data_IF_689713993177
#
_entry.id   IF_689713993177
#
_cell.length_a   1.000
_cell.length_b   1.000
_cell.length_c   1.000
_cell.angle_alpha   90.00
_cell.angle_beta   90.00
_cell.angle_gamma   90.00
#
_symmetry.space_group_name_H-M   'P 1'
#
loop_
_entity.id
_entity.type
_entity.pdbx_description
1 polymer ?
#
# COMPACT_ATOMS: atom_id res chain seq x y z
N UNK A 1 0.38 -15.41 2.22
CA UNK A 1 1.04 -14.71 1.07
C UNK A 1 0.81 -13.83 1.01
N UNK A 2 1.92 -12.45 1.15
CA UNK A 2 2.16 -11.21 1.16
C UNK A 2 3.09 -10.90 -0.21
N UNK A 3 1.91 -9.58 -0.55
CA UNK A 3 2.83 -9.23 -2.12
C UNK A 3 2.95 -7.40 -1.95
N UNK A 4 3.63 -6.97 -2.23
CA UNK A 4 4.16 -5.64 -2.38
C UNK A 4 4.29 -5.26 -4.30
N UNK A 5 3.18 -4.29 -4.76
CA UNK A 5 2.51 -4.05 -6.20
C UNK A 5 3.19 -2.49 -6.45
N UNK A 6 4.50 -2.21 -7.11
CA UNK A 6 5.09 -0.99 -7.02
C UNK A 6 4.81 -0.71 -7.88
N UNK A 7 4.88 0.85 -8.87
CA UNK A 7 5.28 0.98 -10.05
C UNK A 7 4.46 2.44 -10.21
N UNK A 8 5.33 3.54 -11.51
CA UNK A 8 4.96 4.96 -11.79
C UNK A 8 3.81 4.81 -11.29
N UNK A 9 3.15 6.51 -11.32
CA UNK A 9 2.05 6.77 -11.72
C UNK A 9 0.81 6.68 -12.83
N UNK A 10 -0.03 5.85 -12.71
CA UNK A 10 -0.61 5.32 -13.86
C UNK A 10 -0.31 4.42 -14.75
N UNK A 11 0.32 3.31 -13.92
CA UNK A 11 1.26 2.34 -14.76
C UNK A 11 0.33 1.30 -14.47
N UNK A 12 -1.06 1.07 -13.80
CA UNK A 12 -2.05 -0.02 -13.96
C UNK A 12 -1.39 -0.87 -12.67
N UNK A 13 -0.91 -0.63 -11.54
CA UNK A 13 -0.47 -1.21 -10.45
C UNK A 13 -2.01 -1.64 -9.24
N UNK A 14 -2.87 -0.52 -9.82
CA UNK A 14 -4.04 -0.35 -8.57
C UNK A 14 -4.82 -1.67 -9.20
N UNK A 15 -5.14 -1.74 -10.20
CA UNK A 15 -6.08 -2.83 -11.52
C UNK A 15 -5.33 -3.91 -11.34
N UNK A 16 -4.32 -4.20 -11.62
CA UNK A 16 -3.30 -5.44 -11.34
C UNK A 16 -3.59 -6.06 -9.63
N UNK A 17 -3.36 -5.32 -8.78
CA UNK A 17 -3.10 -5.73 -7.38
C UNK A 17 -4.87 -6.21 -7.01
N UNK A 18 -5.34 -5.35 -7.27
CA UNK A 18 -7.23 -6.27 -7.36
C UNK A 18 -7.58 -7.31 -8.35
N UNK A 19 -6.96 -7.23 -9.48
CA UNK A 19 -7.10 -8.85 -10.09
C UNK A 19 -6.13 -10.03 -9.04
N UNK A 20 -4.92 -9.58 -8.64
CA UNK A 20 -4.40 -10.28 -7.70
C UNK A 20 -5.12 -10.59 -6.54
N UNK A 21 -5.69 -9.91 -6.03
CA UNK A 21 -6.42 -10.25 -4.87
C UNK A 21 -7.91 -10.85 -4.89
N UNK A 22 -8.51 -10.57 -6.35
CA UNK A 22 -9.64 -11.42 -6.61
C UNK A 22 -9.08 -12.66 -6.84
N UNK A 23 -8.03 -13.26 -7.15
CA UNK A 23 -7.72 -14.53 -7.82
C UNK A 23 -6.85 -15.19 -6.27
N UNK A 24 -6.91 -14.55 -5.54
CA UNK A 24 -6.34 -15.22 -4.01
C UNK A 24 -7.69 -15.64 -2.99
N UNK A 25 -8.62 -14.35 -3.10
CA UNK A 25 -9.88 -14.82 -2.23
C UNK A 25 -11.13 -14.31 -2.52
N UNK A 26 -12.07 -15.58 -2.18
CA UNK A 26 -13.47 -15.50 -2.55
C UNK A 26 -13.97 -13.47 -1.98
N UNK A 27 -13.45 -12.93 -1.01
CA UNK A 27 -13.97 -11.80 -0.44
C UNK A 27 -12.80 -11.23 -0.30
N UNK A 28 -13.06 -9.74 -0.03
CA UNK A 28 -11.54 -9.29 0.53
C UNK A 28 -12.04 -7.50 1.42
N UNK A 29 -11.55 -7.06 2.19
CA UNK A 29 -11.25 -5.54 2.42
C UNK A 29 -10.40 -4.73 1.86
N UNK A 30 -10.36 -3.61 1.23
CA UNK A 30 -9.93 -2.70 0.72
C UNK A 30 -9.62 -1.88 1.51
N UNK A 31 -8.53 -1.57 2.05
CA UNK A 31 -8.43 -0.24 2.94
C UNK A 31 -7.83 1.21 2.10
N UNK A 32 -8.57 1.46 2.26
CA UNK A 32 -7.97 3.46 0.95
C UNK A 32 -7.44 4.01 2.20
N UNK A 33 -6.47 4.39 1.53
CA UNK A 33 -5.27 5.44 2.73
C UNK A 33 -5.44 6.78 2.53
N UNK A 34 -5.96 6.92 0.92
CA UNK A 34 -6.15 8.37 0.32
C UNK A 34 -7.38 9.01 1.73
N UNK A 35 -6.68 10.68 1.72
CA UNK A 35 -7.74 12.10 2.41
C UNK A 35 -7.98 12.46 0.87
N UNK A 36 -9.11 12.71 0.38
CA UNK A 36 -9.57 13.60 -0.34
C UNK A 36 -9.63 15.17 0.28
N UNK A 37 -7.88 15.51 0.06
CA UNK A 37 -7.96 16.78 0.04
C UNK A 37 -8.45 18.18 -0.84
N UNK A 38 -8.88 17.54 -2.21
CA UNK A 38 -9.41 18.22 -3.37
C UNK A 38 -9.58 17.62 -4.36
N UNK A 39 -10.92 18.46 -5.26
CA UNK A 39 -11.60 17.69 -5.61
C UNK A 39 -11.91 17.05 -7.01
N UNK A 40 -10.10 16.69 -7.37
CA UNK A 40 -9.67 15.91 -8.10
C UNK A 40 -9.57 14.74 -7.37
N UNK A 41 -8.93 14.50 -6.29
CA UNK A 41 -8.79 13.14 -5.55
C UNK A 41 -10.11 12.55 -5.31
N UNK A 42 -11.26 13.47 -4.93
CA UNK A 42 -12.72 13.06 -4.63
C UNK A 42 -13.17 12.44 -5.76
N UNK A 43 -13.05 12.61 -6.97
CA UNK A 43 -13.60 12.25 -8.16
C UNK A 43 -12.55 11.12 -8.50
N UNK A 44 -11.41 11.03 -8.47
CA UNK A 44 -10.19 9.59 -8.67
C UNK A 44 -10.36 8.23 -7.57
N UNK A 45 -11.10 9.09 -6.01
CA UNK A 45 -11.86 7.89 -5.11
C UNK A 45 -12.84 7.51 -5.37
N UNK A 46 -13.97 7.91 -5.97
CA UNK A 46 -15.45 8.13 -6.59
C UNK A 46 -14.88 6.90 -7.64
N UNK A 47 -14.33 7.49 -8.57
CA UNK A 47 -14.20 6.26 -9.72
C UNK A 47 -13.65 5.38 -9.74
N UNK A 48 -12.83 5.00 -8.72
CA UNK A 48 -12.14 3.76 -8.33
C UNK A 48 -12.84 2.92 -7.62
N UNK A 49 -13.64 3.23 -6.24
CA UNK A 49 -15.12 2.52 -6.09
C UNK A 49 -16.14 2.74 -7.07
N UNK A 50 -16.47 3.24 -7.58
CA UNK A 50 -16.77 2.69 -8.87
C UNK A 50 -17.14 1.14 -9.53
N UNK A 51 -15.31 1.46 -9.86
CA UNK A 51 -14.88 0.35 -10.56
C UNK A 51 -15.17 -0.95 -9.77
N UNK A 52 -14.56 -0.72 -8.46
CA UNK A 52 -14.94 -1.89 -7.74
C UNK A 52 -16.37 -2.76 -7.33
N UNK A 53 -16.99 -1.71 -7.39
CA UNK A 53 -18.67 -1.75 -7.16
C UNK A 53 -18.92 -2.81 -8.82
N UNK A 54 -18.61 -2.65 -10.05
CA UNK A 54 -18.87 -3.29 -11.14
C UNK A 54 -18.62 -4.58 -11.09
N UNK A 55 -17.51 -4.86 -10.14
CA UNK A 55 -17.22 -6.09 -10.37
C UNK A 55 -18.07 -6.96 -9.66
N UNK A 56 -18.43 -8.22 -9.86
CA UNK A 56 -18.74 -9.59 -9.13
C UNK A 56 -18.17 -9.79 -7.90
N UNK A 57 -16.95 -9.66 -7.25
CA UNK A 57 -16.41 -9.66 -6.20
C UNK A 57 -17.04 -9.28 -4.90
N UNK A 58 -16.41 -9.71 -3.87
CA UNK A 58 -17.00 -9.12 -2.27
C UNK A 58 -16.48 -8.15 -1.69
N UNK A 59 -16.06 -6.96 -2.15
CA UNK A 59 -15.37 -6.36 -1.74
C UNK A 59 -15.77 -5.48 -0.22
N UNK A 60 -15.15 -5.22 0.53
CA UNK A 60 -15.33 -4.50 1.54
C UNK A 60 -14.52 -2.96 1.86
N UNK A 61 -14.83 -2.26 1.71
CA UNK A 61 -14.12 -0.88 1.76
C UNK A 61 -13.74 -0.38 3.01
N UNK A 62 -12.75 0.13 3.52
CA UNK A 62 -12.68 0.62 5.08
C UNK A 62 -11.99 1.97 4.62
N UNK A 63 -11.46 3.11 5.34
CA UNK A 63 -10.88 4.04 5.28
C UNK A 63 -9.86 4.00 6.22
N UNK A 64 -8.67 4.24 6.37
CA UNK A 64 -7.58 4.21 6.94
C UNK A 64 -6.82 5.20 6.56
N UNK A 65 -6.61 6.42 6.61
CA UNK A 65 -5.43 7.19 6.23
C UNK A 65 -4.30 7.27 7.43
N UNK A 66 -4.46 6.46 8.85
CA UNK A 66 -2.70 7.09 9.38
C UNK A 66 -2.67 5.83 10.44
N UNK A 67 -3.73 5.32 10.62
CA UNK A 67 -3.60 4.01 11.23
C UNK A 67 -3.41 2.55 10.98
N UNK A 68 -2.42 2.21 10.00
CA UNK A 68 -2.47 1.11 9.33
C UNK A 68 -2.33 0.06 9.93
N UNK A 69 -1.09 0.42 10.54
CA UNK A 69 -0.15 -0.63 11.63
C UNK A 69 -1.28 -1.41 12.83
N UNK A 70 -2.20 -0.46 12.80
CA UNK A 70 -2.91 -1.00 13.96
C UNK A 70 -4.10 -2.07 13.59
N UNK A 71 -4.55 -1.31 12.25
CA UNK A 71 -5.52 -2.08 11.32
C UNK A 71 -5.41 -3.58 11.29
N UNK A 72 -3.64 -3.45 10.45
CA UNK A 72 -3.30 -4.88 10.35
C UNK A 72 -3.22 -5.99 11.55
N UNK A 73 -3.03 -5.03 12.88
CA UNK A 73 -2.64 -6.05 14.14
C UNK A 73 -4.46 -6.69 14.29
N UNK A 74 -5.13 -5.34 14.41
CA UNK A 74 -6.69 -5.90 15.17
C UNK A 74 -7.06 -7.14 13.62
N UNK A 75 -6.82 -6.69 12.65
CA UNK A 75 -7.42 -7.80 11.48
C UNK A 75 -6.49 -9.03 11.17
N UNK A 76 -5.34 -9.38 12.00
CA UNK A 76 -4.29 -10.15 11.70
C UNK A 76 -4.67 -10.99 13.27
N UNK A 77 -5.05 -11.04 13.87
CA UNK A 77 -5.36 -11.66 15.40
C UNK A 77 -7.24 -11.50 15.75
N UNK A 78 -7.57 -12.42 15.39
CA UNK A 78 -9.03 -12.83 15.56
C UNK A 78 -9.12 -13.61 16.70
N UNK A 79 -10.19 -13.51 17.61
CA UNK A 79 -10.67 -13.61 19.22
C UNK A 79 -11.10 -15.34 18.40
N UNK A 80 -12.00 -15.20 17.25
CA UNK A 80 -12.70 -16.91 17.01
C UNK A 80 -12.06 -17.48 15.80
N UNK A 81 -10.93 -17.75 15.99
CA UNK A 81 -9.79 -18.97 15.15
C UNK A 81 -10.05 -19.08 13.54
N UNK A 82 -10.88 -18.08 13.22
CA UNK A 82 -11.28 -17.58 12.01
C UNK A 82 -9.98 -17.44 11.16
N UNK A 83 -9.37 -17.35 9.96
CA UNK A 83 -8.57 -17.48 9.12
C UNK A 83 -8.56 -15.81 9.09
N UNK A 84 -7.72 -14.90 9.15
CA UNK A 84 -7.58 -13.48 8.98
C UNK A 84 -7.75 -13.46 7.29
N UNK A 85 -8.77 -12.35 7.40
CA UNK A 85 -9.69 -11.52 6.05
C UNK A 85 -8.14 -11.04 5.22
N UNK A 86 -8.55 -11.31 3.70
CA UNK A 86 -7.82 -11.17 2.81
C UNK A 86 -7.95 -9.44 2.78
N UNK A 87 -6.63 -8.67 2.66
CA UNK A 87 -6.46 -7.19 2.65
C UNK A 87 -6.09 -6.79 1.51
N UNK A 88 -6.37 -5.35 1.06
CA UNK A 88 -5.64 -5.20 -0.36
C UNK A 88 -5.58 -3.26 0.56
N UNK A 89 -4.06 -3.05 0.77
CA UNK A 89 -3.88 -1.45 0.88
C UNK A 89 -3.51 -0.76 -0.81
N UNK A 90 -4.40 0.53 -0.53
CA UNK A 90 -4.11 1.42 -1.68
C UNK A 90 -4.48 3.22 -1.55
N UNK A 91 -3.02 3.79 -0.99
CA UNK A 91 -1.86 2.77 -1.41
C UNK A 91 -0.73 3.46 0.06
N UNK A 92 0.30 2.94 0.18
CA UNK A 92 1.51 2.99 1.56
C UNK A 92 1.82 4.98 1.14
N UNK A 93 1.86 4.94 -0.06
CA UNK A 93 2.58 6.39 -0.43
C UNK A 93 2.13 7.37 0.30
N UNK A 94 0.58 7.26 0.25
CA UNK A 94 -0.32 8.23 0.32
C UNK A 94 -0.65 8.15 2.11
N UNK A 95 -0.59 6.89 2.75
CA UNK A 95 -0.54 6.75 4.12
C UNK A 95 1.18 7.21 4.65
N UNK A 96 1.95 7.24 3.75
CA UNK A 96 3.30 8.31 4.46
C UNK A 96 2.37 9.52 4.00
N UNK A 97 2.37 10.42 3.24
CA UNK A 97 2.03 11.20 3.20
C UNK A 97 1.51 11.81 4.25
N UNK A 98 0.12 11.01 4.86
CA UNK A 98 -0.38 11.56 5.62
C UNK A 98 0.04 11.57 6.74
N UNK A 99 1.17 10.72 7.36
CA UNK A 99 2.09 10.81 8.69
C UNK A 99 3.16 11.87 8.53
N UNK A 100 3.39 12.08 7.25
CA UNK A 100 4.12 13.50 6.97
C UNK A 100 3.91 14.98 7.21
N UNK A 101 2.81 14.63 6.77
CA UNK A 101 1.88 16.08 6.87
C UNK A 101 1.22 16.07 7.73
N UNK A 102 0.55 15.20 8.88
CA UNK A 102 0.32 15.41 9.93
C UNK A 102 0.76 16.28 10.96
N UNK A 103 2.22 16.53 11.05
CA UNK A 103 3.14 16.76 11.80
C UNK A 103 4.77 17.17 11.28
N UNK A 104 4.60 18.53 10.49
CA UNK A 104 5.67 18.78 9.52
C UNK A 104 7.36 19.13 10.65
N UNK A 105 6.70 19.44 12.12
CA UNK A 105 8.09 19.49 12.71
C UNK A 105 8.66 18.38 12.69
N UNK A 106 7.48 17.09 13.28
CA UNK A 106 8.10 15.94 13.38
C UNK A 106 8.13 15.02 12.05
N UNK A 107 7.43 15.18 11.07
CA UNK A 107 7.67 14.52 9.86
C UNK A 107 8.83 12.85 9.75
N UNK A 108 10.41 13.73 10.01
CA UNK A 108 11.03 12.55 9.94
C UNK A 108 10.73 11.36 10.87
N UNK A 109 10.51 11.54 12.14
CA UNK A 109 10.79 10.80 13.49
C UNK A 109 9.25 10.38 13.39
N UNK A 110 8.06 10.67 13.02
CA UNK A 110 6.78 9.89 13.10
C UNK A 110 6.50 9.45 11.57
N UNK A 111 7.32 9.30 10.47
CA UNK A 111 7.22 8.57 9.79
C UNK A 111 8.40 7.27 9.70
N UNK A 112 9.68 7.23 10.21
CA UNK A 112 10.15 6.61 10.56
C UNK A 112 9.45 5.29 11.17
N UNK A 113 9.05 6.16 12.46
CA UNK A 113 8.38 4.99 13.96
C UNK A 113 7.38 4.91 12.94
N UNK A 114 6.55 4.89 12.46
CA UNK A 114 5.40 4.22 11.36
C UNK A 114 5.64 3.61 10.38
N UNK A 115 6.61 3.62 9.39
CA UNK A 115 7.23 2.53 8.85
C UNK A 115 8.10 1.22 9.17
N UNK A 116 8.54 1.20 10.82
CA UNK A 116 8.54 0.14 11.77
C UNK A 116 7.66 -0.67 12.22
N UNK A 117 6.67 0.42 12.84
CA UNK A 117 5.43 -0.31 12.98
C UNK A 117 4.56 -1.06 12.10
N UNK A 118 4.94 -0.58 10.78
CA UNK A 118 4.16 -1.20 9.26
C UNK A 118 4.94 -2.49 9.33
N UNK A 119 5.99 -2.28 8.86
CA UNK A 119 6.72 -3.87 8.98
C UNK A 119 6.60 -4.72 9.85
N UNK A 120 6.44 -4.10 11.28
CA UNK A 120 6.19 -5.19 12.23
C UNK A 120 4.73 -5.86 12.29
N UNK A 121 4.19 -5.08 11.87
CA UNK A 121 2.19 -5.33 11.48
C UNK A 121 2.13 -6.17 10.32
N UNK A 122 2.75 -5.68 8.85
CA UNK A 122 3.21 -6.94 7.80
C UNK A 122 3.38 -8.08 8.07
N UNK A 123 4.49 -7.79 9.03
CA UNK A 123 5.46 -9.29 9.07
C UNK A 123 4.73 -10.28 10.14
N UNK A 124 3.89 -9.78 11.24
CA UNK A 124 3.06 -10.95 11.84
C UNK A 124 1.64 -10.87 11.19
N UNK A 125 0.88 -10.28 10.02
CA UNK A 125 -0.23 -10.59 9.48
C UNK A 125 -0.25 -11.79 8.82
N UNK A 126 -1.04 -12.75 9.25
CA UNK A 126 -0.77 -14.55 8.65
C UNK A 126 -2.03 -14.66 7.55
N UNK A 127 -2.62 -13.50 7.14
CA UNK A 127 -3.56 -13.94 6.10
C UNK A 127 -3.47 -13.02 4.62
N UNK A 128 -4.28 -13.36 3.59
CA UNK A 128 -3.74 -13.22 2.76
C UNK A 128 -3.56 -11.34 2.56
N UNK A 129 -2.23 -10.59 1.82
CA UNK A 129 -1.71 -9.06 2.00
C UNK A 129 -1.15 -8.97 1.13
N UNK A 130 -2.36 -7.48 0.13
CA UNK A 130 -1.61 -7.11 -1.00
C UNK A 130 -1.43 -5.33 -0.73
N UNK A 131 -0.18 -5.23 -0.81
CA UNK A 131 0.48 -3.42 -0.67
C UNK A 131 0.52 -3.12 -2.15
N UNK A 132 -0.11 -1.74 -1.77
CA UNK A 132 -0.27 -1.30 -3.30
C UNK A 132 1.28 0.10 -2.49
N UNK A 133 2.28 0.61 -3.66
CA UNK A 133 2.63 1.35 -3.30
C UNK A 133 3.13 2.33 -4.64
N UNK A 134 3.49 3.73 -4.66
CA UNK A 134 4.57 4.29 -6.05
C UNK A 134 6.18 4.00 -5.83
N UNK A 135 6.76 4.51 -6.86
CA UNK A 135 8.06 4.48 -7.00
C UNK A 135 8.05 6.00 -7.46
N UNK A 136 8.22 6.33 -6.49
CA UNK A 136 8.49 8.37 -6.42
C UNK A 136 9.96 8.74 -6.66
N UNK A 137 11.20 7.50 -6.27
CA UNK A 137 12.56 7.76 -6.08
C UNK A 137 12.84 8.25 -7.86
N UNK A 138 12.15 7.59 -8.90
CA UNK A 138 12.69 8.39 -10.38
C UNK A 138 11.90 9.12 -10.60
N UNK A 139 11.54 10.01 -10.30
CA UNK A 139 10.95 11.06 -10.42
C UNK A 139 12.19 12.46 -10.39
N UNK A 140 11.95 13.76 -10.45
CA UNK A 140 12.14 14.63 -10.54
C UNK A 140 12.58 14.82 -9.16
N UNK A 141 13.71 15.26 -8.58
CA UNK A 141 14.26 15.57 -7.38
C UNK A 141 13.42 17.00 -6.83
N UNK A 142 12.46 16.90 -5.95
CA UNK A 142 11.98 17.70 -5.13
C UNK A 142 12.85 19.11 -4.94
N UNK A 143 12.58 20.46 -4.94
CA UNK A 143 13.23 21.58 -4.63
C UNK A 143 13.11 21.88 -3.15
N UNK A 144 11.90 21.65 -2.70
CA UNK A 144 11.66 21.77 -1.21
C UNK A 144 12.27 20.73 -0.25
N UNK A 145 12.42 21.10 1.04
CA UNK A 145 13.06 20.10 1.89
C UNK A 145 12.30 19.19 2.59
N UNK A 146 10.99 18.88 2.66
CA UNK A 146 9.87 18.14 2.78
C UNK A 146 9.91 16.55 1.89
N UNK A 147 9.39 17.50 0.82
CA UNK A 147 9.31 16.89 -0.92
C UNK A 147 10.72 15.80 -0.55
N UNK A 148 11.99 16.27 -0.29
CA UNK A 148 12.92 15.21 -0.51
C UNK A 148 13.08 14.02 0.82
N UNK A 149 12.69 14.56 1.58
CA UNK A 149 12.55 13.75 3.05
C UNK A 149 11.44 12.45 2.80
N UNK A 150 10.11 13.34 2.03
CA UNK A 150 9.09 12.31 1.74
C UNK A 150 9.36 11.11 0.79
N UNK A 151 10.21 11.85 -0.16
CA UNK A 151 11.24 10.50 -1.78
C UNK A 151 11.79 9.73 -0.90
N UNK A 152 12.99 10.12 -0.20
CA UNK A 152 13.58 9.26 0.84
C UNK A 152 12.87 8.05 1.61
N UNK A 153 12.54 8.06 2.93
CA UNK A 153 11.23 8.27 3.17
C UNK A 153 10.86 6.69 2.57
N UNK A 154 10.06 7.30 1.35
CA UNK A 154 9.20 6.26 0.04
C UNK A 154 10.13 5.53 -0.22
N UNK A 155 11.24 5.23 -0.74
CA UNK A 155 12.35 4.90 -1.01
C UNK A 155 12.97 3.24 0.33
N UNK A 156 13.29 4.16 1.45
CA UNK A 156 13.16 3.68 2.43
C UNK A 156 12.17 2.34 3.32
N UNK A 157 11.02 3.00 2.87
CA UNK A 157 9.38 1.92 3.23
C UNK A 157 9.18 1.36 1.78
N UNK A 158 9.55 1.18 1.21
CA UNK A 158 9.29 0.20 -0.15
C UNK A 158 10.36 -0.91 -0.24
N UNK A 159 11.64 -0.53 0.21
CA UNK A 159 12.42 -1.75 0.64
C UNK A 159 12.41 -2.62 1.75
N UNK A 160 11.71 -1.66 2.99
CA UNK A 160 11.46 -2.86 3.89
C UNK A 160 10.37 -3.62 3.45
N UNK A 161 9.24 -3.14 3.18
CA UNK A 161 8.03 -3.82 2.52
C UNK A 161 8.11 -4.89 1.59
N UNK A 162 9.06 -4.44 0.69
CA UNK A 162 9.57 -5.51 0.03
C UNK A 162 10.74 -6.87 0.66
N UNK A 163 11.02 -6.48 1.78
CA UNK A 163 12.02 -7.23 2.75
C UNK A 163 10.87 -8.43 3.19
N UNK A 164 9.83 -7.92 3.34
CA UNK A 164 8.80 -8.69 4.35
C UNK A 164 7.99 -9.12 3.62
N UNK A 165 7.68 -8.78 2.70
CA UNK A 165 6.47 -9.79 1.27
C UNK A 165 7.33 -10.29 0.76
N UNK A 166 6.31 -11.45 0.56
CA UNK A 166 6.80 -13.35 -0.22
C UNK A 166 7.21 -12.38 -1.84
N UNK A 167 6.32 -11.72 -2.18
CA UNK A 167 6.49 -11.44 -3.89
C UNK A 167 6.52 -9.96 -3.94
N UNK A 168 7.34 -9.50 -5.33
CA UNK A 168 7.83 -8.38 -5.26
C UNK A 168 6.86 -7.98 -6.58
N UNK A 169 5.86 -7.12 -6.71
CA UNK A 169 5.82 -6.98 -8.65
C UNK A 169 5.85 -5.30 -9.21
N UNK A 170 6.30 -5.04 -10.20
CA UNK A 170 6.94 -3.99 -10.82
C UNK A 170 6.13 -4.32 -11.89
N UNK A 171 5.29 -3.15 -11.68
CA UNK A 171 3.73 -2.75 -12.92
C UNK A 171 4.40 -1.75 -13.70
N UNK A 172 4.67 -1.85 -14.99
CA UNK A 172 5.10 -0.90 -16.01
C UNK A 172 4.34 -1.04 -16.71
N UNK A 173 3.44 -0.36 -17.46
CA UNK A 173 2.82 -0.07 -18.98
C UNK A 173 1.70 -0.99 -18.68
N UNK A 174 1.02 -1.44 -17.59
CA UNK A 174 0.32 -2.83 -17.08
C UNK A 174 0.91 -3.56 -17.06
N UNK A 175 2.00 -4.20 -17.34
CA UNK A 175 2.71 -5.18 -17.22
C UNK A 175 3.10 -5.53 -15.88
N UNK A 176 2.94 -6.53 -15.17
CA UNK A 176 3.50 -6.80 -13.86
C UNK A 176 4.46 -7.91 -14.11
N UNK A 177 5.75 -7.72 -13.72
CA UNK A 177 7.04 -8.09 -13.47
C UNK A 177 6.73 -8.57 -11.91
N UNK A 178 7.38 -9.97 -11.86
CA UNK A 178 7.40 -10.45 -10.11
C UNK A 178 9.20 -10.59 -9.70
N UNK A 179 9.24 -9.29 -8.82
CA UNK A 179 11.62 -9.04 -9.12
C UNK A 179 12.05 -9.85 -8.28
N UNK A 180 11.20 -10.86 -7.46
CA UNK A 180 12.04 -12.04 -6.20
C UNK A 180 12.51 -13.00 -7.61
N UNK A 181 11.48 -12.64 -8.56
CA UNK A 181 12.07 -14.34 -9.46
C UNK A 181 13.61 -14.17 -10.17
N UNK A 182 13.36 -12.92 -10.41
CA UNK A 182 14.42 -12.17 -11.01
C UNK A 182 15.71 -11.71 -10.16
N UNK A 183 16.06 -11.36 -8.75
CA UNK A 183 16.31 -10.86 -8.24
C UNK A 183 17.74 -11.99 -8.03
N UNK A 184 19.16 -10.91 -8.64
CA UNK A 184 20.52 -11.47 -8.87
C UNK A 184 21.15 -12.00 -6.89
N UNK A 185 21.16 -13.31 -7.01
CA UNK A 185 21.40 -14.05 -5.48
C UNK A 185 23.13 -13.86 -5.89
N UNK A 186 23.84 -13.19 -4.50
CA UNK A 186 25.15 -13.28 -4.32
C UNK A 186 25.78 -14.59 -4.30
#
# INVERSE_FOLDING_TARGET
>A
MKSLVTGGARSGKSSFAERLCMSRAKEATYVATAQAFDVEMELRIAEHRRQREQTSFAWKTIEEPLQLPELLHRNGHSADESPPPALLVDCLTLWLSNLVLANEEMAEQTARAGITALEEAVRSYSGPLILVTNEVGNGIVPEYKLGRLYRDLSGVMNQRMAAVCDEVFLVTAGIPVELKRLEYKW
#
